data_IF_173125646286
#
_entry.id   IF_173125646286
#
_cell.length_a   1.000
_cell.length_b   1.000
_cell.length_c   1.000
_cell.angle_alpha   90.00
_cell.angle_beta   90.00
_cell.angle_gamma   90.00
#
_symmetry.space_group_name_H-M   'P 1'
#
loop_
_entity.id
_entity.type
_entity.pdbx_description
1 polymer ?
#
# COMPACT_ATOMS: atom_id res chain seq x y z
N UNK A 1 0.06 8.37 -11.34
CA UNK A 1 0.27 7.49 -12.19
C UNK A 1 1.94 6.94 -11.89
N UNK A 2 2.46 5.67 -11.94
CA UNK A 2 3.57 5.32 -11.35
C UNK A 2 4.70 5.55 -13.09
N UNK A 3 3.80 5.55 -13.90
CA UNK A 3 4.68 5.93 -15.14
C UNK A 3 4.67 6.80 -15.66
N UNK A 4 3.93 8.12 -14.91
CA UNK A 4 4.06 9.58 -15.74
C UNK A 4 5.35 10.23 -15.58
N UNK A 5 5.88 10.54 -16.23
CA UNK A 5 7.23 11.31 -16.61
C UNK A 5 7.40 12.49 -15.81
N UNK A 6 6.40 12.86 -14.78
CA UNK A 6 6.67 13.67 -13.72
C UNK A 6 6.36 13.17 -11.95
N UNK A 7 6.14 11.70 -12.16
CA UNK A 7 5.51 11.05 -10.71
C UNK A 7 6.83 11.07 -9.65
N UNK A 8 7.96 10.91 -10.09
CA UNK A 8 8.82 11.20 -9.17
C UNK A 8 9.18 12.78 -8.40
N UNK A 9 9.27 13.08 -9.12
CA UNK A 9 9.31 14.99 -8.75
C UNK A 9 7.93 15.22 -7.62
N UNK A 10 6.91 14.34 -8.19
CA UNK A 10 5.54 15.06 -7.60
C UNK A 10 5.71 14.35 -6.30
N UNK A 11 5.83 13.02 -6.09
CA UNK A 11 6.49 12.23 -4.85
C UNK A 11 7.04 12.75 -4.04
N UNK A 12 8.13 13.15 -4.69
CA UNK A 12 9.41 14.70 -3.86
C UNK A 12 8.41 15.27 -2.87
N UNK A 13 7.89 16.00 -3.88
CA UNK A 13 7.26 17.36 -3.54
C UNK A 13 6.37 17.59 -2.15
N UNK A 14 5.67 16.32 -2.81
CA UNK A 14 4.54 15.50 -1.42
C UNK A 14 5.38 15.12 0.00
N UNK A 15 6.11 14.22 -0.50
CA UNK A 15 6.55 13.82 0.82
C UNK A 15 7.43 14.88 1.52
N UNK A 16 8.60 15.67 1.06
CA UNK A 16 8.84 16.92 1.36
C UNK A 16 7.79 17.40 2.52
N UNK A 17 7.04 17.87 1.98
CA UNK A 17 5.67 18.83 2.91
C UNK A 17 5.17 18.10 4.12
N UNK A 18 4.99 16.56 3.50
CA UNK A 18 4.75 16.20 4.95
C UNK A 18 6.19 15.66 6.02
N UNK A 19 7.27 15.01 5.68
CA UNK A 19 8.15 14.99 6.54
C UNK A 19 9.05 16.24 7.10
N UNK A 20 9.29 17.29 6.70
CA UNK A 20 9.94 17.92 6.43
C UNK A 20 10.02 18.99 8.13
N UNK A 21 8.70 18.70 8.75
CA UNK A 21 8.04 19.56 9.67
C UNK A 21 8.53 18.39 10.92
N UNK A 22 8.72 17.14 10.61
CA UNK A 22 8.61 16.24 11.68
C UNK A 22 9.95 15.03 11.66
N UNK A 23 10.56 14.77 10.69
CA UNK A 23 12.05 14.63 10.56
C UNK A 23 12.49 14.08 11.59
N UNK A 24 13.18 15.59 12.52
CA UNK A 24 13.89 15.49 13.79
C UNK A 24 12.57 15.25 15.32
N UNK A 25 12.09 14.96 15.03
CA UNK A 25 10.86 14.67 16.63
C UNK A 25 10.99 13.12 16.51
N UNK A 26 11.48 12.69 17.67
CA UNK A 26 12.20 11.79 19.27
C UNK A 26 11.02 11.14 19.36
N UNK A 27 9.77 11.52 19.24
CA UNK A 27 8.32 10.49 19.70
C UNK A 27 7.77 10.16 18.42
N UNK A 28 7.78 10.57 16.94
CA UNK A 28 7.61 9.74 16.29
C UNK A 28 8.53 8.66 15.84
N UNK A 29 7.38 7.47 15.74
CA UNK A 29 7.68 6.08 15.32
C UNK A 29 8.05 5.99 13.80
N UNK A 30 6.92 6.67 13.21
CA UNK A 30 6.97 6.82 11.53
C UNK A 30 5.87 7.08 10.70
N UNK A 31 6.12 6.77 9.47
CA UNK A 31 4.91 7.49 8.63
C UNK A 31 4.26 6.41 7.56
N UNK A 32 2.64 6.49 7.89
CA UNK A 32 1.76 5.74 7.07
C UNK A 32 2.10 6.41 5.38
N UNK A 33 1.95 5.11 4.56
CA UNK A 33 2.03 5.81 3.19
C UNK A 33 0.44 6.25 2.61
N UNK A 34 -0.69 5.47 3.35
CA UNK A 34 -2.15 5.87 3.44
C UNK A 34 -2.35 5.20 4.39
N UNK A 35 -4.15 5.21 3.98
CA UNK A 35 -5.16 4.54 4.92
C UNK A 35 -6.32 3.50 3.76
N UNK A 36 -6.81 2.32 4.03
CA UNK A 36 -7.59 1.66 3.03
C UNK A 36 -7.30 1.77 2.04
N UNK A 37 -6.52 0.91 1.24
CA UNK A 37 -6.34 1.39 -0.13
C UNK A 37 -7.54 0.56 -0.33
N UNK A 38 -8.94 1.37 -1.66
CA UNK A 38 -9.78 1.15 -1.86
C UNK A 38 -9.91 -0.02 -3.25
N UNK A 39 -8.54 -0.47 -3.48
CA UNK A 39 -8.22 -0.93 -4.96
C UNK A 39 -8.10 -2.50 -4.55
N UNK A 40 -8.00 -3.03 -3.30
CA UNK A 40 -8.00 -4.40 -3.01
C UNK A 40 -8.92 -5.17 -3.53
N UNK A 41 -9.28 -5.94 -4.47
CA UNK A 41 -10.17 -7.04 -4.76
C UNK A 41 -11.18 -5.98 -6.23
N UNK A 42 -10.72 -5.01 -6.16
CA UNK A 42 -11.29 -4.55 -7.44
C UNK A 42 -10.26 -3.73 -8.37
N UNK A 43 -9.54 -5.66 -8.68
CA UNK A 43 -8.36 -4.84 -9.47
C UNK A 43 -8.99 -5.15 -11.26
N UNK A 44 -9.83 -5.77 -11.90
CA UNK A 44 -10.35 -5.45 -13.24
C UNK A 44 -11.22 -4.28 -13.18
N UNK A 45 -12.03 -3.74 -12.56
CA UNK A 45 -12.59 -2.66 -12.20
C UNK A 45 -11.40 -1.35 -12.56
N UNK A 46 -10.16 -1.35 -11.89
CA UNK A 46 -9.41 -0.44 -11.89
C UNK A 46 -8.77 -0.69 -13.61
N UNK A 47 -8.45 -2.34 -13.88
CA UNK A 47 -7.86 -2.11 -15.08
C UNK A 47 -8.58 -1.24 -16.33
N UNK A 48 -10.29 -1.58 -16.31
CA UNK A 48 -11.08 -1.63 -17.30
C UNK A 48 -11.01 0.44 -17.15
N UNK A 49 -11.46 1.00 -15.75
CA UNK A 49 -11.32 2.43 -16.05
C UNK A 49 -9.75 3.18 -16.42
N UNK A 50 -9.06 2.03 -15.86
CA UNK A 50 -7.65 2.72 -17.23
C UNK A 50 -7.18 2.75 -18.70
N UNK A 51 -8.24 1.36 -19.02
CA UNK A 51 -8.30 0.95 -20.39
C UNK A 51 -9.10 2.66 -21.33
N UNK A 52 -10.30 2.94 -20.52
CA UNK A 52 -11.74 3.78 -20.79
C UNK A 52 -11.19 5.39 -20.70
N UNK A 53 -10.46 5.58 -19.73
CA UNK A 53 -9.81 6.43 -19.28
C UNK A 53 -9.05 7.52 -20.42
N UNK A 54 -8.08 8.71 -20.07
CA UNK A 54 -7.46 9.53 -20.53
C UNK A 54 -6.23 8.96 -20.98
N UNK A 55 -5.86 8.96 -21.95
CA UNK A 55 -4.14 8.36 -22.79
C UNK A 55 -3.20 8.82 -21.33
N UNK A 56 -2.55 7.85 -20.98
CA UNK A 56 -1.82 8.34 -19.60
C UNK A 56 -0.70 7.05 -19.85
N UNK A 57 0.67 7.38 -18.97
CA UNK A 57 1.95 6.43 -18.99
C UNK A 57 1.34 4.81 -18.59
N UNK A 58 0.20 4.86 -17.73
CA UNK A 58 -0.45 3.67 -16.82
C UNK A 58 -1.19 2.80 -18.31
N UNK A 59 -1.61 3.92 -19.32
CA UNK A 59 -2.85 3.24 -20.14
C UNK A 59 -1.92 2.21 -20.88
N UNK A 60 -0.97 3.34 -21.52
CA UNK A 60 0.16 2.69 -23.02
C UNK A 60 0.61 1.02 -21.73
N UNK A 61 1.31 1.63 -20.57
CA UNK A 61 1.87 0.50 -19.99
C UNK A 61 0.67 -0.96 -19.55
N UNK A 62 -0.42 -0.70 -19.43
CA UNK A 62 -1.45 -1.95 -18.97
C UNK A 62 -1.13 -2.54 -20.64
N UNK A 63 -1.79 -1.46 -21.62
CA UNK A 63 -1.99 -2.63 -22.75
C UNK A 63 -0.83 -2.92 -23.22
N UNK A 64 0.69 -2.77 -23.34
CA UNK A 64 1.45 -3.47 -23.47
C UNK A 64 2.02 -4.51 -22.70
N UNK A 65 1.23 -4.75 -20.93
CA UNK A 65 1.54 -5.65 -20.42
C UNK A 65 0.52 -6.80 -20.82
N UNK A 66 -1.14 -6.26 -21.53
CA UNK A 66 -2.07 -7.35 -21.52
C UNK A 66 -1.46 -7.94 -22.82
N UNK A 67 -0.64 -7.46 -23.99
CA UNK A 67 -0.27 -7.26 -25.20
C UNK A 67 0.62 -8.62 -25.24
N UNK A 68 1.84 -8.82 -24.37
CA UNK A 68 2.68 -9.62 -23.68
C UNK A 68 2.19 -10.92 -23.27
N UNK A 69 1.15 -10.55 -22.11
CA UNK A 69 0.95 -11.67 -21.29
C UNK A 69 -0.73 -12.40 -21.57
N UNK A 70 -1.32 -11.64 -22.44
CA UNK A 70 -2.95 -11.90 -22.66
C UNK A 70 -3.59 -11.12 -21.52
N UNK A 71 -4.71 -11.14 -21.84
CA UNK A 71 -5.84 -10.37 -21.10
C UNK A 71 -6.89 -11.60 -20.46
N UNK A 72 -6.22 -11.61 -19.18
CA UNK A 72 -7.36 -12.86 -17.93
C UNK A 72 -7.12 -12.17 -16.98
N UNK A 73 -8.33 -12.34 -16.27
CA UNK A 73 -8.24 -12.35 -14.58
C UNK A 73 -6.87 -11.61 -13.71
N UNK A 74 -6.16 -12.77 -14.08
CA UNK A 74 -4.92 -12.84 -13.55
C UNK A 74 -3.58 -11.62 -13.89
N UNK A 75 -3.74 -11.51 -14.92
CA UNK A 75 -2.58 -10.53 -15.53
C UNK A 75 -3.22 -9.15 -14.82
N UNK A 76 -4.43 -8.85 -15.39
CA UNK A 76 -5.09 -7.61 -14.89
C UNK A 76 -4.51 -7.02 -13.48
N UNK A 77 -4.80 -8.46 -12.23
CA UNK A 77 -4.59 -8.84 -11.33
C UNK A 77 -2.77 -8.50 -11.15
N UNK A 78 -2.18 -8.99 -11.62
CA UNK A 78 -1.23 -9.16 -11.69
C UNK A 78 -0.15 -7.81 -11.65
N UNK A 79 -1.01 -7.05 -12.75
CA UNK A 79 -0.31 -5.72 -13.47
C UNK A 79 -0.75 -4.71 -12.52
N UNK A 80 -1.81 -4.96 -11.60
CA UNK A 80 -2.45 -3.79 -10.31
C UNK A 80 -1.18 -4.00 -9.30
N UNK A 81 -1.21 -4.93 -9.34
CA UNK A 81 -0.08 -5.67 -7.82
C UNK A 81 1.46 -4.72 -8.49
N UNK A 82 1.44 -5.00 -9.68
CA UNK A 82 3.16 -4.59 -10.23
C UNK A 82 3.01 -3.01 -9.91
N UNK A 83 1.97 -2.27 -10.31
CA UNK A 83 1.83 -0.93 -9.79
C UNK A 83 2.24 -0.53 -8.51
N UNK A 84 1.48 -1.18 -7.54
CA UNK A 84 1.00 -1.00 -6.50
C UNK A 84 2.79 -1.27 -5.69
N UNK A 85 3.82 -2.52 -5.78
CA UNK A 85 4.89 -2.51 -5.91
C UNK A 85 5.82 -1.57 -5.72
N UNK A 86 5.74 -0.96 -7.77
CA UNK A 86 6.46 0.09 -7.85
C UNK A 86 6.12 1.33 -7.34
N UNK A 87 4.95 1.91 -6.80
CA UNK A 87 4.38 3.11 -5.76
C UNK A 87 4.92 2.79 -4.55
N UNK A 88 5.19 1.45 -4.17
CA UNK A 88 5.79 1.50 -2.46
C UNK A 88 7.28 1.77 -2.26
N UNK A 89 7.62 1.06 -3.42
CA UNK A 89 9.40 1.57 -3.46
C UNK A 89 9.77 2.62 -3.47
N UNK A 90 8.82 3.02 -4.48
CA UNK A 90 9.34 4.23 -4.73
C UNK A 90 9.07 5.74 -4.01
N UNK A 91 7.83 5.51 -2.81
CA UNK A 91 7.38 6.26 -1.56
C UNK A 91 8.42 5.69 -0.01
N UNK A 92 8.80 4.94 -0.45
CA UNK A 92 9.66 4.02 0.61
C UNK A 92 11.44 4.49 0.22
N UNK A 93 11.98 4.91 -1.02
CA UNK A 93 13.16 5.20 -1.29
C UNK A 93 13.29 6.37 -1.23
N UNK A 94 12.03 7.39 -1.54
CA UNK A 94 11.88 8.46 -1.05
C UNK A 94 11.77 9.11 0.24
N UNK A 95 11.16 8.56 1.03
CA UNK A 95 11.14 8.57 2.45
C UNK A 95 12.66 8.56 3.15
N UNK A 96 13.44 7.50 3.03
CA UNK A 96 15.23 6.96 2.99
C UNK A 96 15.55 8.48 2.96
N UNK A 97 15.14 8.64 1.69
CA UNK A 97 16.41 10.06 1.15
C UNK A 97 15.88 11.11 1.91
N UNK A 98 14.45 11.77 2.54
CA UNK A 98 13.98 12.57 2.93
C UNK A 98 14.33 12.26 4.48
N UNK A 99 14.42 11.46 5.17
CA UNK A 99 14.07 11.09 6.62
C UNK A 99 14.79 9.59 6.94
N UNK A 100 15.79 9.16 7.01
CA UNK A 100 16.23 7.45 7.07
C UNK A 100 15.58 7.07 8.76
N UNK A 101 15.75 7.93 9.62
CA UNK A 101 15.38 7.40 11.05
C UNK A 101 14.16 7.17 11.38
N UNK A 102 13.01 7.31 10.86
CA UNK A 102 11.73 6.99 10.79
C UNK A 102 10.96 5.81 10.15
N UNK A 103 10.59 4.63 10.48
CA UNK A 103 10.08 3.81 10.43
C UNK A 103 8.98 4.25 9.08
N UNK A 104 8.99 3.16 7.90
CA UNK A 104 8.01 3.23 6.88
C UNK A 104 6.73 1.91 7.12
N UNK A 105 5.45 2.52 8.32
CA UNK A 105 4.50 1.84 8.75
C UNK A 105 3.50 1.47 7.52
N UNK A 106 3.85 1.76 6.34
CA UNK A 106 3.22 0.87 4.99
C UNK A 106 1.68 2.19 5.05
N UNK A 107 0.58 1.12 4.49
CA UNK A 107 -0.45 1.18 4.31
C UNK A 107 -1.46 0.75 5.45
N UNK A 108 -2.37 1.09 6.15
CA UNK A 108 -3.39 0.85 7.15
C UNK A 108 -4.53 -0.07 6.16
N UNK A 109 -4.45 -1.12 6.23
CA UNK A 109 -5.41 -2.04 5.72
C UNK A 109 -6.71 -2.32 6.46
N UNK A 110 -7.77 -2.03 5.59
CA UNK A 110 -8.97 -2.26 6.20
C UNK A 110 -9.28 -3.58 7.29
N UNK A 111 -9.19 -4.41 6.22
CA UNK A 111 -9.03 -6.08 7.12
C UNK A 111 -7.86 -6.51 6.27
N UNK A 112 -7.44 -7.49 7.23
CA UNK A 112 -5.87 -8.59 7.09
C UNK A 112 -7.07 -9.75 6.12
N UNK A 113 -7.87 -9.83 6.00
CA UNK A 113 -8.66 -11.00 5.03
C UNK A 113 -8.75 -10.32 3.94
N UNK A 114 -8.53 -9.36 3.44
CA UNK A 114 -8.84 -8.90 1.91
C UNK A 114 -7.14 -8.57 1.78
N UNK A 115 -5.87 -8.87 2.38
CA UNK A 115 -4.74 -9.10 1.75
C UNK A 115 -4.30 -10.32 1.50
N UNK A 116 -3.82 -10.63 0.51
CA UNK A 116 -3.59 -11.89 -0.10
C UNK A 116 -2.11 -12.47 0.34
N UNK A 117 -1.49 -13.79 0.02
CA UNK A 117 -0.48 -13.85 0.42
C UNK A 117 0.72 -13.20 -0.80
N UNK A 118 0.21 -12.96 -1.97
CA UNK A 118 1.23 -12.24 -2.88
C UNK A 118 1.31 -10.56 -2.68
N UNK A 119 0.42 -10.13 -1.88
CA UNK A 119 0.46 -8.39 -1.27
C UNK A 119 1.08 -8.66 -0.16
N UNK A 120 0.54 -9.39 0.87
CA UNK A 120 1.73 -9.42 1.67
C UNK A 120 3.13 -9.48 1.78
N UNK A 121 3.47 -10.28 0.82
CA UNK A 121 5.27 -10.98 0.41
C UNK A 121 5.48 -9.75 -0.80
N UNK A 122 4.76 -9.09 -1.18
CA UNK A 122 5.21 -7.58 -1.76
C UNK A 122 5.59 -6.40 -0.64
N UNK A 123 4.59 -6.54 0.79
CA UNK A 123 4.86 -5.54 1.24
C UNK A 123 5.93 -5.41 2.25
N UNK A 124 6.07 -7.01 2.61
CA UNK A 124 7.08 -7.60 3.41
C UNK A 124 8.77 -7.04 3.13
N UNK A 125 8.80 -6.99 1.56
CA UNK A 125 9.93 -6.34 1.07
C UNK A 125 10.08 -4.84 0.87
N UNK A 126 8.99 -4.13 1.50
CA UNK A 126 9.15 -2.57 1.62
C UNK A 126 8.94 -2.18 3.08
N UNK A 127 8.20 -2.55 3.40
CA UNK A 127 6.97 -1.75 5.02
C UNK A 127 8.54 -2.44 5.89
N UNK A 128 8.86 -1.48 6.61
CA UNK A 128 9.28 -2.04 8.44
C UNK A 128 8.05 -2.61 8.87
N UNK A 129 6.70 -2.06 8.83
CA UNK A 129 5.54 -2.79 9.48
C UNK A 129 4.47 -3.30 8.92
N UNK A 130 3.60 -3.61 9.07
CA UNK A 130 2.32 -3.83 8.29
C UNK A 130 1.42 -3.83 9.52
N UNK A 131 0.56 -2.78 8.96
CA UNK A 131 -0.76 -1.85 9.78
C UNK A 131 -1.87 -2.59 9.09
N UNK A 132 -3.14 -2.80 9.81
CA UNK A 132 -4.64 -3.27 9.77
C UNK A 132 -5.15 -2.53 10.49
N UNK A 133 -6.49 -2.47 10.34
CA UNK A 133 -7.47 -2.20 11.32
C UNK A 133 -8.41 -3.23 11.59
N UNK A 134 -8.67 -3.22 13.15
CA UNK A 134 -9.60 -4.42 13.53
C UNK A 134 -10.30 -4.07 14.80
N UNK A 135 -11.87 -3.78 14.28
CA UNK A 135 -12.58 -3.37 15.14
C UNK A 135 -13.46 -5.00 16.06
N UNK A 136 -12.61 -6.02 16.01
CA UNK A 136 -13.12 -7.09 16.41
C UNK A 136 -12.75 -6.87 18.22
N UNK A 137 -13.10 -8.24 19.17
CA UNK A 137 -12.18 -7.51 20.67
C UNK A 137 -11.23 -8.17 20.77
N UNK A 138 -10.34 -8.93 19.62
CA UNK A 138 -9.26 -9.45 19.92
C UNK A 138 -8.52 -9.42 18.60
N UNK A 139 -7.58 -9.25 18.26
CA UNK A 139 -6.58 -9.91 16.68
C UNK A 139 -6.75 -11.55 16.97
N UNK A 140 -7.64 -11.98 15.82
CA UNK A 140 -7.15 -13.83 15.87
C UNK A 140 -5.29 -14.17 15.73
N UNK A 141 -5.46 -14.98 16.81
CA UNK A 141 -3.82 -14.99 16.85
C UNK A 141 -3.15 -15.83 15.30
N UNK A 142 -3.99 -16.86 14.30
CA UNK A 142 -4.19 -17.41 13.44
C UNK A 142 -3.84 -16.59 12.10
N UNK A 143 -4.31 -15.06 12.41
CA UNK A 143 -4.37 -14.30 11.29
C UNK A 143 -3.00 -13.26 11.58
N UNK A 144 -2.58 -13.23 12.81
CA UNK A 144 -0.96 -12.53 12.94
C UNK A 144 -0.08 -13.66 12.61
N UNK A 145 -0.19 -15.09 13.13
CA UNK A 145 0.72 -15.93 12.34
C UNK A 145 0.54 -15.70 10.61
N UNK A 146 -0.07 -15.80 10.48
CA UNK A 146 0.14 -15.85 8.91
C UNK A 146 0.49 -14.60 8.66
N UNK A 147 0.45 -13.31 8.98
CA UNK A 147 0.95 -12.49 8.19
C UNK A 147 2.73 -11.98 8.55
N UNK A 148 2.36 -13.07 9.66
CA UNK A 148 4.48 -12.37 10.30
C UNK A 148 4.90 -13.74 9.65
N UNK A 149 4.26 -15.00 9.24
CA UNK A 149 4.66 -15.78 8.66
C UNK A 149 5.27 -16.05 6.61
N UNK A 150 4.23 -15.12 6.33
CA UNK A 150 3.89 -14.51 4.96
C UNK A 150 4.73 -13.14 4.36
N UNK A 151 4.89 -12.34 5.58
CA UNK A 151 5.44 -10.90 4.91
C UNK A 151 7.14 -10.75 5.69
N UNK A 152 7.38 -11.92 7.00
CA UNK A 152 8.49 -11.55 7.70
C UNK A 152 8.61 -10.11 8.76
N UNK A 153 7.40 -9.33 8.95
CA UNK A 153 6.94 -7.99 9.65
C UNK A 153 6.34 -7.74 10.52
N UNK A 154 7.15 -7.44 11.79
CA UNK A 154 5.78 -6.98 12.48
C UNK A 154 4.93 -6.29 12.39
N UNK A 155 3.37 -6.88 13.21
CA UNK A 155 2.04 -6.19 12.42
C UNK A 155 2.00 -5.36 13.61
N UNK A 156 0.98 -4.26 13.48
CA UNK A 156 0.21 -3.04 14.21
C UNK A 156 -1.34 -2.94 13.57
N UNK A 157 -1.69 -3.04 14.70
CA UNK A 157 -3.44 -2.79 14.88
C UNK A 157 -3.18 -1.00 14.71
N UNK A 158 -3.46 -0.83 13.47
CA UNK A 158 -3.71 0.96 13.17
C UNK A 158 -4.99 1.15 13.83
N UNK A 159 -6.24 1.14 13.54
CA UNK A 159 -6.98 1.50 14.08
C UNK A 159 -8.01 0.69 14.48
N UNK A 160 -8.68 1.06 15.92
CA UNK A 160 -9.52 -0.20 16.59
C UNK A 160 -10.58 0.68 17.52
N UNK A 161 -11.72 -0.35 18.03
CA UNK A 161 -12.76 0.42 18.62
C UNK A 161 -13.17 -0.74 19.48
N UNK A 162 -13.65 -0.54 20.70
CA UNK A 162 -14.62 -1.53 21.24
C UNK A 162 -15.94 -1.29 21.36
N UNK A 163 -16.20 -0.29 20.71
CA UNK A 163 -18.17 0.17 20.69
C UNK A 163 -18.16 1.45 21.82
N UNK A 164 -19.13 2.26 21.58
CA UNK A 164 -19.75 3.25 22.38
C UNK A 164 -21.54 2.83 22.82
N UNK A 165 -21.65 2.46 23.65
CA UNK A 165 -22.78 1.80 24.56
C UNK A 165 -24.00 3.25 24.62
N UNK A 166 -23.61 4.28 24.08
CA UNK A 166 -24.18 5.58 24.11
C UNK A 166 -25.05 6.03 22.94
N UNK A 167 -23.66 5.40 21.86
CA UNK A 167 -24.15 5.96 19.89
C UNK A 167 -24.60 4.00 19.86
N UNK A 168 -24.57 2.94 19.99
CA UNK A 168 -25.26 2.02 19.35
C UNK A 168 -24.18 0.79 18.59
#
# INVERSE_FOLDING_TARGET
DVYGENFKQRLRESLQKTIAPHRDNPWLIGYFMGNEPSWVGQEQRLCQMILDGEDRGIKTALRQWLSQHGDSKEQRKAFVYDCFRRYIEAVKAMQMELDPHHLCLGYRFASVYDVNETLLGICGKVFDVLSFNCYSLTPGHDMMDRVLRQSGLPMMIGEFHFGSVDRG
#
